data_IF_611242174646
#
_entry.id   IF_611242174646
#
_cell.length_a   1.000
_cell.length_b   1.000
_cell.length_c   1.000
_cell.angle_alpha   90.00
_cell.angle_beta   90.00
_cell.angle_gamma   90.00
#
_symmetry.space_group_name_H-M   'P 1'
#
loop_
_entity.id
_entity.type
_entity.pdbx_description
1 polymer ?
#
# COMPACT_ATOMS: atom_id res chain seq x y z
N UNK A 1 4.29 -14.81 71.09
CA UNK A 1 3.84 -15.62 70.89
C UNK A 1 3.51 -16.25 71.26
N UNK A 2 2.16 -17.10 70.89
CA UNK A 2 1.70 -17.66 69.98
C UNK A 2 -0.12 -17.33 69.93
N UNK A 3 0.08 -17.29 68.31
CA UNK A 3 -1.70 -16.87 67.70
C UNK A 3 -2.80 -17.57 67.33
N UNK A 4 -3.74 -17.67 67.47
CA UNK A 4 -4.66 -18.26 66.63
C UNK A 4 -5.26 -19.45 67.64
N UNK A 5 -7.16 -19.58 66.75
CA UNK A 5 -7.99 -18.55 66.41
C UNK A 5 -9.24 -19.31 66.59
N UNK A 6 -10.62 -18.52 66.09
CA UNK A 6 -11.74 -19.39 65.99
C UNK A 6 -13.16 -19.61 66.64
N UNK A 7 -13.90 -18.16 66.52
CA UNK A 7 -15.38 -18.67 65.89
C UNK A 7 -16.23 -18.63 66.68
N UNK A 8 -17.24 -18.07 66.76
CA UNK A 8 -19.04 -18.50 66.75
C UNK A 8 -19.99 -17.52 66.43
N UNK A 9 -20.08 -16.91 65.01
CA UNK A 9 -21.68 -16.68 64.79
C UNK A 9 -22.67 -16.60 65.48
N UNK A 10 -23.87 -15.72 65.51
CA UNK A 10 -25.09 -15.80 65.72
C UNK A 10 -25.91 -14.32 65.02
N UNK A 11 -26.96 -14.27 63.92
CA UNK A 11 -27.69 -13.41 63.54
C UNK A 11 -28.33 -12.66 63.95
N UNK A 12 -28.73 -11.42 63.98
CA UNK A 12 -29.95 -10.66 63.54
C UNK A 12 -30.93 -9.89 64.30
N UNK A 13 -31.88 -8.79 64.66
CA UNK A 13 -32.16 -8.33 63.09
C UNK A 13 -32.43 -6.89 62.91
N UNK A 14 -32.55 -6.62 61.64
CA UNK A 14 -33.20 -5.57 60.45
C UNK A 14 -33.61 -4.05 61.10
N UNK A 15 -33.58 -3.43 60.47
CA UNK A 15 -34.76 -2.43 60.14
C UNK A 15 -34.40 -0.79 61.11
N UNK A 16 -33.44 -0.06 61.18
CA UNK A 16 -33.69 1.37 60.50
C UNK A 16 -33.30 2.02 59.32
N UNK A 17 -34.09 3.00 59.28
CA UNK A 17 -33.84 4.20 57.76
C UNK A 17 -32.17 4.31 57.67
N UNK A 18 -31.55 4.50 56.54
CA UNK A 18 -30.77 5.78 55.97
C UNK A 18 -30.72 6.15 54.09
N UNK A 19 -31.09 7.03 53.90
CA UNK A 19 -31.23 7.64 52.60
C UNK A 19 -30.03 7.29 51.84
N UNK A 20 -29.43 6.45 50.95
CA UNK A 20 -28.43 6.63 50.63
C UNK A 20 -28.32 6.60 48.90
N UNK A 21 -27.88 7.90 48.70
CA UNK A 21 -28.36 8.53 47.06
C UNK A 21 -27.26 7.97 46.26
N UNK A 22 -27.41 7.04 45.36
CA UNK A 22 -27.23 6.07 44.72
C UNK A 22 -26.70 7.15 43.26
N UNK A 23 -25.65 7.76 43.25
CA UNK A 23 -25.59 8.56 41.78
C UNK A 23 -24.69 7.22 40.93
N UNK A 24 -25.45 7.26 40.11
CA UNK A 24 -25.43 6.05 39.20
C UNK A 24 -24.45 6.49 37.60
N UNK A 25 -23.72 6.51 38.17
CA UNK A 25 -22.29 6.72 37.03
C UNK A 25 -22.88 5.71 35.99
N UNK A 26 -23.67 6.72 34.74
CA UNK A 26 -23.70 6.09 33.58
C UNK A 26 -22.93 6.47 32.84
N UNK A 27 -21.64 5.69 32.40
CA UNK A 27 -20.91 5.92 31.55
C UNK A 27 -21.23 5.29 30.49
N UNK A 28 -21.88 6.40 29.95
CA UNK A 28 -22.36 6.34 28.28
C UNK A 28 -21.56 6.38 27.85
N UNK A 29 -20.67 4.76 27.47
CA UNK A 29 -19.91 4.21 26.35
C UNK A 29 -20.18 4.58 24.86
N UNK A 30 -19.70 6.53 24.39
CA UNK A 30 -19.73 6.54 23.51
C UNK A 30 -19.11 5.85 22.43
N UNK A 31 -19.80 4.82 21.73
CA UNK A 31 -19.60 4.01 20.63
C UNK A 31 -19.80 4.87 19.63
N UNK A 32 -18.78 5.67 19.36
CA UNK A 32 -19.08 6.35 18.18
C UNK A 32 -18.75 5.64 17.08
N UNK A 33 -19.89 5.07 16.37
CA UNK A 33 -20.08 4.33 15.22
C UNK A 33 -19.07 4.81 13.85
N UNK A 34 -18.09 4.84 14.00
CA UNK A 34 -17.16 5.04 13.23
C UNK A 34 -17.83 4.64 12.26
N UNK A 35 -18.24 4.79 10.57
CA UNK A 35 -18.89 4.51 9.72
C UNK A 35 -17.76 3.43 9.14
N UNK A 36 -18.58 2.33 9.09
CA UNK A 36 -16.90 1.50 8.96
C UNK A 36 -16.85 1.23 7.55
N UNK A 37 -14.89 1.60 7.64
CA UNK A 37 -14.58 2.28 5.44
C UNK A 37 -14.32 1.25 4.80
N UNK A 38 -14.73 1.30 3.63
CA UNK A 38 -15.61 0.36 2.86
C UNK A 38 -14.24 0.56 1.47
N UNK A 39 -14.12 -0.55 0.81
CA UNK A 39 -13.54 -0.88 -0.41
C UNK A 39 -14.03 0.73 -1.00
N UNK A 40 -13.47 1.58 -2.04
CA UNK A 40 -14.57 2.47 -2.62
C UNK A 40 -14.67 1.79 -4.10
N UNK A 41 -13.52 1.23 -4.51
CA UNK A 41 -14.59 0.08 -5.89
C UNK A 41 -14.44 -0.99 -5.79
N UNK A 42 -15.41 -1.09 -6.92
CA UNK A 42 -15.71 -3.26 -6.65
C UNK A 42 -14.53 -3.77 -7.19
N UNK A 43 -14.79 -5.11 -6.74
CA UNK A 43 -13.04 -6.05 -7.26
C UNK A 43 -13.45 -6.91 -8.04
N UNK A 44 -13.12 -7.74 -8.41
CA UNK A 44 -12.64 -9.37 -9.05
C UNK A 44 -12.23 -10.10 -7.87
N UNK A 45 -13.34 -10.60 -7.21
CA UNK A 45 -13.36 -11.50 -6.33
C UNK A 45 -12.26 -12.46 -6.07
N UNK A 46 -12.73 -13.74 -7.35
CA UNK A 46 -12.41 -14.54 -7.99
C UNK A 46 -13.23 -15.02 -9.18
N UNK A 47 -12.83 -15.95 -9.89
CA UNK A 47 -13.21 -16.71 -11.35
C UNK A 47 -12.95 -17.55 -11.51
N UNK A 48 -13.54 -18.47 -11.78
CA UNK A 48 -13.44 -20.21 -12.85
C UNK A 48 -13.51 -19.82 -14.13
N UNK A 49 -12.64 -20.00 -14.94
CA UNK A 49 -12.59 -19.45 -16.23
C UNK A 49 -12.03 -18.05 -16.45
N UNK A 50 -12.19 -17.55 -17.77
CA UNK A 50 -11.84 -15.75 -18.08
C UNK A 50 -12.57 -14.74 -17.94
N UNK A 51 -12.58 -14.07 -17.15
CA UNK A 51 -13.01 -12.37 -17.36
C UNK A 51 -12.68 -11.51 -18.26
N UNK A 52 -13.00 -10.63 -18.93
CA UNK A 52 -12.92 -9.48 -20.19
C UNK A 52 -12.72 -8.32 -19.13
N UNK A 53 -12.04 -7.26 -19.22
CA UNK A 53 -12.63 -6.01 -18.98
C UNK A 53 -12.71 -4.99 -19.97
N UNK A 54 -13.16 -4.05 -20.15
CA UNK A 54 -13.17 -2.59 -21.37
C UNK A 54 -13.31 -1.33 -20.02
N UNK A 55 -12.10 -0.51 -19.95
CA UNK A 55 -12.73 0.64 -19.43
C UNK A 55 -13.53 1.07 -20.29
N UNK A 56 -13.94 2.46 -19.67
CA UNK A 56 -15.08 3.62 -20.82
C UNK A 56 -14.26 3.90 -21.93
N UNK A 57 -12.97 4.56 -21.95
CA UNK A 57 -12.08 4.55 -23.17
C UNK A 57 -11.56 3.39 -24.26
N UNK A 58 -11.15 2.27 -23.53
CA UNK A 58 -10.82 1.20 -24.71
C UNK A 58 -11.73 0.72 -25.86
N UNK A 59 -11.04 0.51 -26.66
CA UNK A 59 -12.37 0.06 -27.99
C UNK A 59 -12.20 -1.94 -27.61
N UNK A 60 -10.96 -2.20 -27.15
CA UNK A 60 -10.76 -4.07 -27.09
C UNK A 60 -11.06 -4.06 -25.58
N UNK A 61 -11.80 -5.26 -25.27
CA UNK A 61 -11.44 -5.98 -24.24
C UNK A 61 -10.54 -6.93 -23.79
N UNK A 62 -9.79 -6.90 -22.47
CA UNK A 62 -8.88 -7.21 -22.21
C UNK A 62 -8.68 -8.51 -21.23
N UNK A 63 -8.00 -9.38 -20.77
CA UNK A 63 -8.21 -10.18 -20.11
C UNK A 63 -7.97 -9.51 -18.59
N UNK A 64 -8.49 -10.38 -17.10
CA UNK A 64 -8.10 -9.65 -16.27
C UNK A 64 -8.41 -10.45 -14.79
N UNK A 65 -7.67 -9.96 -14.16
CA UNK A 65 -7.28 -11.08 -12.73
C UNK A 65 -7.69 -11.16 -11.74
N UNK A 66 -7.91 -12.17 -10.72
CA UNK A 66 -8.53 -11.50 -9.38
C UNK A 66 -7.83 -10.76 -8.49
N UNK A 67 -8.53 -9.64 -8.26
CA UNK A 67 -7.65 -8.78 -7.03
C UNK A 67 -8.06 -7.22 -8.13
N UNK A 68 -8.35 -6.81 -9.29
CA UNK A 68 -8.44 -6.06 -10.41
C UNK A 68 -9.47 -5.38 -9.73
N UNK A 69 -8.80 -3.84 -9.17
CA UNK A 69 -10.00 -2.70 -9.74
C UNK A 69 -11.09 -2.75 -10.11
N UNK A 70 -11.98 -2.17 -10.36
CA UNK A 70 -13.82 -2.30 -10.94
C UNK A 70 -13.95 -0.88 -11.06
N UNK A 71 -14.18 0.05 -11.63
CA UNK A 71 -14.87 1.52 -12.09
C UNK A 71 -16.27 0.93 -11.98
N UNK A 72 -17.52 1.90 -12.07
CA UNK A 72 -18.55 1.66 -12.93
C UNK A 72 -19.23 1.70 -13.86
N UNK A 73 -18.35 2.66 -14.92
CA UNK A 73 -18.38 2.54 -16.05
C UNK A 73 -17.56 1.40 -17.41
N UNK A 74 -16.51 0.64 -16.21
CA UNK A 74 -16.41 -0.88 -16.90
C UNK A 74 -17.32 -2.03 -17.09
N UNK A 75 -17.11 -2.35 -18.52
CA UNK A 75 -17.68 -3.50 -19.04
C UNK A 75 -16.66 -4.59 -18.90
N UNK A 76 -18.08 -5.68 -18.64
CA UNK A 76 -16.95 -6.78 -17.91
C UNK A 76 -17.91 -7.77 -19.41
N UNK A 77 -17.16 -9.07 -19.63
CA UNK A 77 -17.48 -9.93 -20.71
C UNK A 77 -16.83 -11.60 -20.36
N UNK A 78 -17.71 -11.92 -19.23
CA UNK A 78 -17.06 -13.52 -18.55
C UNK A 78 -17.14 -14.07 -20.33
N UNK A 79 -16.35 -15.14 -20.61
CA UNK A 79 -16.34 -16.15 -21.35
C UNK A 79 -17.37 -17.33 -21.26
N UNK A 80 -18.03 -18.11 -22.24
CA UNK A 80 -18.76 -18.73 -22.38
C UNK A 80 -18.50 -20.25 -20.92
N UNK A 81 -19.06 -20.40 -20.18
CA UNK A 81 -18.90 -20.92 -19.22
C UNK A 81 -18.16 -20.36 -17.55
N UNK A 82 -17.83 -19.17 -17.66
CA UNK A 82 -17.14 -18.35 -16.40
C UNK A 82 -17.88 -18.14 -15.51
N UNK A 83 -17.35 -18.48 -14.29
CA UNK A 83 -18.40 -17.88 -13.24
C UNK A 83 -17.47 -17.11 -12.45
N UNK A 84 -18.38 -15.65 -12.15
CA UNK A 84 -17.65 -14.66 -11.40
C UNK A 84 -17.93 -13.96 -9.91
N UNK A 85 -16.89 -13.77 -9.06
CA UNK A 85 -17.16 -12.96 -8.15
C UNK A 85 -17.06 -12.25 -7.88
N UNK A 86 -18.49 -10.91 -7.59
CA UNK A 86 -17.34 -9.49 -7.55
C UNK A 86 -17.81 -9.25 -5.90
N UNK A 87 -17.16 -8.25 -5.26
CA UNK A 87 -17.34 -7.56 -3.90
C UNK A 87 -17.21 -6.26 -4.38
N UNK A 88 -18.63 -5.30 -4.26
CA UNK A 88 -18.43 -4.35 -4.44
C UNK A 88 -18.21 -3.75 -2.99
N UNK A 89 -18.00 -2.01 -3.35
CA UNK A 89 -17.79 -1.35 -2.43
C UNK A 89 -18.00 -1.74 -1.06
N UNK A 90 -19.26 -1.92 -0.91
CA UNK A 90 -19.81 -2.16 0.48
C UNK A 90 -19.31 -3.59 1.57
N UNK A 91 -18.30 -3.51 0.68
CA UNK A 91 -17.64 -5.16 1.48
C UNK A 91 -18.62 -6.79 0.87
N UNK A 92 -19.74 -6.29 -0.02
CA UNK A 92 -20.75 -7.61 0.06
C UNK A 92 -20.07 -7.86 -2.14
N UNK A 93 -20.62 -9.67 -1.85
CA UNK A 93 -20.61 -10.31 -3.10
C UNK A 93 -21.58 -9.23 -3.53
N UNK A 94 -21.51 -9.38 -4.64
CA UNK A 94 -22.41 -9.26 -6.24
C UNK A 94 -23.62 -10.08 -5.72
N UNK A 95 -24.89 -9.75 -5.90
CA UNK A 95 -26.49 -10.50 -5.80
C UNK A 95 -26.90 -10.55 -7.58
N UNK A 96 -26.00 -9.79 -8.35
CA UNK A 96 -26.25 -10.07 -10.14
C UNK A 96 -24.99 -9.89 -10.84
N UNK A 97 -24.11 -11.11 -10.71
CA UNK A 97 -23.05 -10.85 -11.32
C UNK A 97 -22.84 -10.73 -13.00
N UNK A 98 -22.48 -10.65 -13.30
CA UNK A 98 -22.01 -11.08 -14.80
C UNK A 98 -22.49 -12.04 -15.83
N UNK A 99 -23.57 -12.45 -16.48
CA UNK A 99 -23.94 -13.76 -17.16
C UNK A 99 -22.81 -13.95 -18.01
N UNK A 100 -22.25 -15.00 -18.19
CA UNK A 100 -21.38 -15.85 -19.03
C UNK A 100 -21.62 -15.33 -20.56
N UNK A 101 -20.83 -15.06 -21.54
CA UNK A 101 -20.91 -14.38 -23.24
C UNK A 101 -21.71 -13.16 -23.06
N UNK A 102 -22.32 -12.71 -22.36
CA UNK A 102 -23.01 -11.05 -22.38
C UNK A 102 -22.12 -9.96 -21.73
N UNK A 103 -22.23 -9.11 -22.84
CA UNK A 103 -21.46 -7.88 -21.86
C UNK A 103 -22.43 -7.22 -20.84
N UNK A 104 -21.68 -6.83 -20.01
CA UNK A 104 -22.26 -5.71 -18.39
C UNK A 104 -21.50 -5.28 -17.91
N UNK A 105 -22.40 -4.26 -17.42
CA UNK A 105 -21.63 -2.56 -16.74
C UNK A 105 -21.30 -3.19 -15.29
N UNK A 106 -20.24 -2.53 -14.67
CA UNK A 106 -20.14 -2.85 -13.01
C UNK A 106 -21.12 -2.84 -12.40
N UNK A 107 -21.71 -1.28 -13.42
CA UNK A 107 -22.49 -0.60 -12.06
C UNK A 107 -23.96 -1.90 -11.83
N UNK A 108 -24.64 -2.39 -13.14
CA UNK A 108 -25.29 -3.27 -12.53
C UNK A 108 -25.20 -4.64 -11.53
N UNK A 109 -24.12 -4.80 -11.18
CA UNK A 109 -23.83 -5.75 -10.42
C UNK A 109 -23.15 -5.23 -8.96
N UNK A 110 -22.72 -4.29 -9.10
CA UNK A 110 -22.44 -2.96 -7.86
C UNK A 110 -22.64 -1.42 -8.23
N UNK A 111 -23.64 -1.19 -7.91
CA UNK A 111 -24.33 -0.01 -7.54
C UNK A 111 -23.74 1.04 -6.98
N UNK A 112 -23.45 2.02 -7.56
CA UNK A 112 -22.44 3.12 -6.67
C UNK A 112 -21.35 3.14 -6.90
N UNK A 113 -20.67 2.03 -7.57
CA UNK A 113 -19.58 2.13 -7.87
C UNK A 113 -18.55 3.26 -8.61
N UNK A 114 -17.75 4.09 -7.96
CA UNK A 114 -17.10 5.43 -8.40
C UNK A 114 -16.95 5.45 -9.77
N UNK A 115 -17.10 5.85 -11.18
CA UNK A 115 -16.37 6.29 -12.64
C UNK A 115 -14.83 6.11 -12.25
N UNK A 116 -14.11 5.82 -13.55
CA UNK A 116 -12.71 5.81 -13.60
C UNK A 116 -12.00 7.32 -13.14
N UNK A 117 -12.56 8.08 -13.01
CA UNK A 117 -11.84 9.53 -12.61
C UNK A 117 -10.98 9.67 -11.27
N UNK A 118 -11.04 7.98 -10.31
CA UNK A 118 -10.71 7.72 -9.51
C UNK A 118 -9.43 6.50 -9.53
N UNK A 119 -8.23 7.14 -9.95
CA UNK A 119 -7.05 6.02 -10.12
C UNK A 119 -6.51 6.88 -8.99
N UNK A 120 -5.82 5.65 -7.90
CA UNK A 120 -4.93 6.02 -7.00
C UNK A 120 -3.99 6.48 -7.65
N UNK A 121 -3.51 8.10 -7.43
CA UNK A 121 -2.30 8.41 -7.62
C UNK A 121 -1.59 8.47 -6.74
N UNK A 122 -0.02 7.61 -6.62
CA UNK A 122 0.47 7.57 -5.37
C UNK A 122 1.68 8.99 -5.13
N UNK A 123 1.78 9.91 -6.17
CA UNK A 123 2.53 10.96 -6.27
C UNK A 123 3.87 10.12 -6.74
N UNK A 124 5.16 11.84 -6.51
CA UNK A 124 6.34 11.40 -7.02
C UNK A 124 7.64 12.20 -6.29
N UNK A 125 8.53 11.35 -5.89
CA UNK A 125 9.23 12.07 -5.06
C UNK A 125 10.22 13.49 -5.49
N UNK A 126 10.21 14.37 -4.54
CA UNK A 126 11.05 15.51 -5.12
C UNK A 126 12.67 15.12 -4.64
N UNK A 127 12.73 14.32 -4.17
CA UNK A 127 14.26 14.21 -3.67
C UNK A 127 14.54 12.33 -4.08
N UNK A 128 15.92 11.96 -4.75
CA UNK A 128 15.91 10.72 -5.42
C UNK A 128 17.19 10.15 -4.82
N UNK A 129 17.35 9.05 -4.25
CA UNK A 129 17.89 8.31 -3.89
C UNK A 129 18.30 6.65 -4.43
N UNK A 130 18.55 5.86 -4.06
CA UNK A 130 18.64 4.75 -4.30
C UNK A 130 19.33 4.42 -5.85
N UNK A 131 20.54 4.62 -6.15
CA UNK A 131 21.43 4.54 -7.44
C UNK A 131 22.37 4.38 -7.26
N UNK A 132 22.81 4.15 -6.45
CA UNK A 132 24.35 3.37 -6.10
C UNK A 132 24.16 1.95 -4.94
N UNK A 133 24.16 0.89 -5.34
CA UNK A 133 24.48 -0.73 -4.47
C UNK A 133 25.47 -0.49 -3.81
N UNK A 134 26.30 0.39 -4.07
CA UNK A 134 27.71 0.52 -2.55
C UNK A 134 27.25 1.38 -1.76
N UNK A 135 26.11 1.97 -1.64
CA UNK A 135 25.97 2.72 -0.56
C UNK A 135 24.77 2.29 0.19
N UNK A 136 24.43 1.83 1.43
CA UNK A 136 23.15 1.18 2.11
C UNK A 136 22.44 2.79 1.61
N UNK A 137 21.15 2.31 1.55
CA UNK A 137 19.94 3.16 1.07
C UNK A 137 18.72 2.74 1.68
N UNK A 138 17.71 3.89 2.68
CA UNK A 138 17.12 3.16 3.52
C UNK A 138 15.70 2.85 2.39
N UNK A 139 15.06 1.41 2.58
CA UNK A 139 14.00 1.19 1.65
C UNK A 139 12.58 1.13 2.21
N UNK A 140 12.33 1.14 3.57
CA UNK A 140 11.46 1.37 4.66
C UNK A 140 11.64 1.10 5.59
N UNK A 141 11.33 2.30 6.83
CA UNK A 141 10.33 3.45 6.28
C UNK A 141 11.59 4.23 5.65
N UNK A 142 11.64 5.52 4.72
CA UNK A 142 12.07 6.53 4.17
C UNK A 142 11.88 7.62 3.68
N UNK A 143 10.35 7.60 3.46
CA UNK A 143 9.59 9.61 3.69
C UNK A 143 8.18 8.99 3.95
N UNK A 144 7.59 10.27 4.18
CA UNK A 144 6.30 10.22 4.70
C UNK A 144 5.88 9.97 6.08
N UNK A 145 5.20 9.07 6.59
CA UNK A 145 4.29 8.50 7.61
C UNK A 145 4.53 6.97 8.19
N UNK A 146 4.67 6.91 9.12
CA UNK A 146 4.84 5.49 9.36
C UNK A 146 3.95 5.52 10.11
N UNK A 147 2.72 4.30 10.81
CA UNK A 147 1.14 4.13 11.86
C UNK A 147 2.58 3.71 12.46
N UNK A 148 3.02 2.78 12.66
CA UNK A 148 3.45 1.78 14.22
C UNK A 148 4.38 2.67 14.69
N UNK A 149 4.42 2.59 15.83
CA UNK A 149 5.27 2.97 17.05
C UNK A 149 6.93 2.42 16.74
N UNK A 150 6.99 1.27 16.11
CA UNK A 150 8.02 0.16 16.39
C UNK A 150 7.97 -0.08 14.76
N UNK A 151 8.20 0.79 13.49
CA UNK A 151 8.54 0.07 12.37
C UNK A 151 9.14 -1.05 12.14
N UNK A 152 9.02 -1.62 11.25
CA UNK A 152 10.37 -2.69 10.39
C UNK A 152 10.82 -1.24 9.49
N UNK A 153 12.86 -2.11 10.03
CA UNK A 153 13.47 -0.89 9.13
C UNK A 153 14.13 -1.89 8.29
N UNK A 154 14.39 -1.61 7.16
CA UNK A 154 15.05 -2.17 5.55
C UNK A 154 15.68 -1.12 5.20
N UNK A 155 16.66 -1.67 4.87
CA UNK A 155 17.63 -0.77 3.49
C UNK A 155 18.29 -1.76 2.42
N UNK A 156 18.69 -1.41 1.43
CA UNK A 156 19.71 -2.57 0.29
C UNK A 156 21.06 -3.33 0.89
N UNK A 157 21.37 -4.34 0.46
CA UNK A 157 22.47 -5.13 0.73
C UNK A 157 23.70 -3.98 -0.03
N UNK A 158 24.57 -3.90 0.62
CA UNK A 158 26.23 -3.39 0.26
C UNK A 158 26.78 -4.46 -0.33
N UNK A 159 27.17 -4.85 -1.71
CA UNK A 159 28.13 -5.49 -1.64
C UNK A 159 29.83 -5.53 -0.87
N UNK A 160 30.08 -6.93 -0.64
CA UNK A 160 31.06 -7.42 0.64
C UNK A 160 30.89 -6.53 2.01
N UNK A 161 29.88 -5.94 2.44
CA UNK A 161 29.66 -5.48 3.63
C UNK A 161 29.13 -6.70 4.25
N UNK A 162 29.61 -7.43 5.35
CA UNK A 162 29.25 -8.35 6.46
C UNK A 162 28.42 -7.45 7.93
N UNK A 163 28.68 -6.77 7.71
CA UNK A 163 27.92 -5.83 9.26
C UNK A 163 27.21 -4.16 8.96
N UNK A 164 26.73 -3.95 9.32
CA UNK A 164 25.74 -2.71 9.31
C UNK A 164 25.71 -2.11 10.89
N UNK A 165 25.98 -0.63 10.99
CA UNK A 165 25.70 -0.34 12.27
C UNK A 165 24.46 0.83 11.91
N UNK A 166 23.36 0.30 12.59
CA UNK A 166 21.92 1.10 12.35
C UNK A 166 21.51 1.77 13.46
N UNK A 167 21.15 3.08 13.57
CA UNK A 167 21.08 4.21 13.90
C UNK A 167 20.13 5.36 13.51
N UNK A 168 19.64 5.64 14.54
CA UNK A 168 18.19 5.91 14.74
C UNK A 168 18.35 7.37 15.04
N UNK A 169 18.52 8.21 14.57
CA UNK A 169 18.64 10.08 14.62
C UNK A 169 16.70 10.59 15.03
N UNK A 170 17.08 11.77 15.58
CA UNK A 170 16.15 12.76 15.97
C UNK A 170 16.65 14.01 15.76
N UNK A 171 16.53 15.13 15.11
CA UNK A 171 17.20 16.48 15.12
C UNK A 171 18.60 16.30 15.14
N UNK A 172 19.10 15.52 14.95
CA UNK A 172 20.90 15.08 14.61
C UNK A 172 20.82 14.23 16.04
N UNK A 173 19.77 14.22 16.84
CA UNK A 173 20.48 13.56 18.26
C UNK A 173 20.27 11.97 17.92
N UNK A 174 21.21 11.24 18.52
CA UNK A 174 21.22 9.61 18.66
C UNK A 174 20.01 9.35 19.29
N UNK A 175 18.96 8.91 19.07
CA UNK A 175 18.20 7.85 20.12
C UNK A 175 18.81 6.19 20.57
N UNK A 176 18.98 5.68 19.57
CA UNK A 176 19.80 4.51 19.74
C UNK A 176 20.86 4.04 18.63
N UNK A 177 21.77 3.23 18.57
CA UNK A 177 22.28 2.61 17.29
C UNK A 177 23.15 1.02 18.14
N UNK A 178 22.86 0.41 16.79
CA UNK A 178 23.03 -0.53 16.99
C UNK A 178 23.54 -1.79 16.18
N UNK A 179 24.17 -2.74 16.08
CA UNK A 179 25.13 -3.52 15.19
C UNK A 179 24.20 -5.18 14.70
N UNK A 180 23.83 -5.26 13.15
CA UNK A 180 23.01 -6.62 12.31
C UNK A 180 24.20 -6.78 11.73
N UNK A 181 24.02 -8.03 11.03
CA UNK A 181 24.12 -8.91 9.81
C UNK A 181 23.12 -8.66 8.97
N UNK A 182 22.10 -8.44 9.62
CA UNK A 182 20.60 -8.29 8.56
C UNK A 182 20.47 -7.23 8.04
N UNK A 183 20.00 -7.29 6.65
CA UNK A 183 19.20 -6.00 6.02
C UNK A 183 17.46 -5.63 6.23
N UNK A 184 17.21 -6.33 6.78
CA UNK A 184 15.67 -6.12 7.64
C UNK A 184 15.83 -6.29 8.74
N UNK A 185 15.15 -5.41 9.70
CA UNK A 185 15.52 -4.95 10.96
C UNK A 185 14.33 -5.23 12.08
N UNK A 186 13.43 -5.92 12.67
CA UNK A 186 12.28 -5.21 13.12
C UNK A 186 12.85 -4.16 14.39
N UNK A 187 12.13 -3.59 15.00
CA UNK A 187 12.47 -2.61 15.98
C UNK A 187 12.55 -2.72 17.04
N UNK A 188 13.75 -2.28 17.86
CA UNK A 188 14.63 -2.77 18.53
C UNK A 188 13.73 -2.65 19.80
N UNK A 189 12.83 -4.11 20.65
CA UNK A 189 11.89 -3.71 21.54
C UNK A 189 12.60 -3.41 23.12
N UNK A 190 14.17 -2.70 22.93
CA UNK A 190 13.72 -2.23 24.16
C UNK A 190 14.27 -0.80 24.13
N UNK A 191 14.39 -0.55 22.69
CA UNK A 191 14.25 1.01 22.41
C UNK A 191 13.26 1.77 22.93
N UNK A 192 13.15 3.22 22.76
CA UNK A 192 12.06 4.03 22.95
C UNK A 192 11.30 4.01 21.51
N UNK A 193 10.14 3.50 21.52
CA UNK A 193 8.72 4.19 20.87
C UNK A 193 9.17 5.42 20.43
N UNK A 194 8.57 5.40 18.56
CA UNK A 194 8.31 6.59 18.24
C UNK A 194 7.27 7.58 18.81
N UNK A 195 7.38 8.56 18.57
CA UNK A 195 6.78 9.55 19.00
C UNK A 195 5.71 9.88 17.91
N UNK A 196 4.14 10.25 18.46
CA UNK A 196 3.22 10.62 17.43
C UNK A 196 3.21 11.99 18.06
N UNK A 197 3.70 13.13 17.55
CA UNK A 197 4.06 14.42 17.95
C UNK A 197 4.22 15.29 16.86
N UNK A 198 4.96 14.91 15.42
CA UNK A 198 5.25 15.14 14.78
C UNK A 198 7.14 15.52 14.80
N UNK A 199 7.41 14.68 15.34
CA UNK A 199 8.66 14.77 15.25
C UNK A 199 9.46 14.11 14.12
N UNK A 200 10.72 14.63 13.48
CA UNK A 200 11.14 13.87 12.41
C UNK A 200 12.28 12.83 13.01
N UNK A 201 12.38 11.46 11.76
CA UNK A 201 12.97 10.45 12.62
C UNK A 201 14.33 10.31 11.18
N UNK A 202 15.17 10.35 11.25
CA UNK A 202 16.19 9.77 10.50
C UNK A 202 17.32 8.46 10.61
N UNK A 203 16.71 7.94 9.88
CA UNK A 203 17.40 6.31 9.80
C UNK A 203 18.92 6.34 9.20
N UNK A 204 19.61 6.33 9.71
CA UNK A 204 21.50 6.27 9.29
C UNK A 204 21.52 4.70 8.92
N UNK A 205 22.00 4.13 8.02
CA UNK A 205 22.70 2.39 7.97
C UNK A 205 24.37 3.26 7.51
N UNK A 206 24.95 2.51 8.37
CA UNK A 206 26.70 2.36 7.90
C UNK A 206 27.14 0.81 7.97
N UNK A 207 27.75 1.01 6.70
CA UNK A 207 28.20 -0.86 6.40
C UNK A 207 29.60 -0.73 6.93
N UNK A 208 30.49 -2.17 7.59
CA UNK A 208 31.73 -1.87 8.05
C UNK A 208 32.68 -1.82 6.48
N UNK A 209 32.37 -1.82 5.23
CA UNK A 209 32.64 -1.03 3.91
C UNK A 209 32.96 0.43 4.32
N UNK A 210 32.61 0.83 5.07
CA UNK A 210 32.87 2.43 5.60
C UNK A 210 32.08 3.52 4.76
N UNK A 211 31.04 2.59 4.05
CA UNK A 211 29.80 3.98 3.31
C UNK A 211 28.34 3.80 4.14
N UNK A 212 27.70 4.90 4.02
CA UNK A 212 26.73 5.03 4.77
C UNK A 212 25.68 5.42 4.01
N UNK A 213 24.41 5.54 4.17
CA UNK A 213 23.14 5.96 4.15
C UNK A 213 23.14 7.55 3.91
N UNK A 214 24.09 8.34 4.63
CA UNK A 214 24.05 9.69 4.67
C UNK A 214 25.36 9.85 3.31
N UNK A 215 25.58 9.07 2.74
CA UNK A 215 26.34 9.59 1.35
C UNK A 215 26.20 9.93 -0.10
N UNK A 216 24.02 9.05 -0.11
CA UNK A 216 23.69 9.54 -0.88
C UNK A 216 22.84 11.06 -0.58
N UNK A 217 23.08 12.28 0.05
CA UNK A 217 22.80 13.04 0.57
C UNK A 217 21.14 13.49 0.23
N UNK A 218 20.45 12.53 0.28
CA UNK A 218 18.63 12.96 0.48
C UNK A 218 18.70 13.63 1.35
N UNK A 219 19.07 13.48 2.92
CA UNK A 219 18.35 14.26 3.80
C UNK A 219 16.98 14.13 3.93
N UNK A 220 16.53 12.69 4.00
CA UNK A 220 15.53 11.91 3.75
C UNK A 220 14.85 11.36 5.09
N UNK A 221 13.63 12.16 5.61
CA UNK A 221 13.03 11.83 7.15
C UNK A 221 12.00 10.81 6.70
N UNK A 222 11.25 10.24 7.62
CA UNK A 222 10.20 9.95 8.22
C UNK A 222 9.38 10.48 9.30
N UNK A 223 7.83 10.54 9.65
CA UNK A 223 7.18 11.27 10.91
C UNK A 223 6.51 9.64 11.52
N UNK A 224 6.22 10.16 12.15
CA UNK A 224 4.81 8.87 12.69
C UNK A 224 3.60 9.95 12.39
N UNK A 225 2.20 9.00 12.05
CA UNK A 225 0.62 9.71 11.89
C UNK A 225 0.66 10.38 13.83
N UNK A 226 0.20 11.09 13.33
CA UNK A 226 -0.39 12.46 14.58
C UNK A 226 -1.39 12.27 15.10
N UNK A 227 -2.29 12.65 16.02
CA UNK A 227 -3.66 12.94 16.55
C UNK A 227 -4.55 12.06 16.38
N UNK A 228 -5.69 12.51 15.77
CA UNK A 228 -6.51 11.37 15.47
C UNK A 228 -6.51 10.51 14.22
N UNK A 229 -6.10 10.78 12.99
CA UNK A 229 -5.69 10.04 11.71
C UNK A 229 -4.83 8.95 12.29
N UNK A 230 -4.11 8.78 13.40
CA UNK A 230 -3.88 7.49 14.06
C UNK A 230 -5.14 6.39 14.01
N UNK A 231 -6.02 7.14 14.68
CA UNK A 231 -7.17 5.83 15.21
C UNK A 231 -8.13 5.64 13.84
N UNK A 232 -8.24 6.74 13.21
CA UNK A 232 -8.86 6.99 12.04
C UNK A 232 -8.09 5.15 11.15
N UNK A 233 -7.16 5.55 10.72
CA UNK A 233 -6.05 4.84 9.75
C UNK A 233 -6.37 3.35 10.34
N UNK A 234 -6.22 3.00 11.19
CA UNK A 234 -6.29 1.63 12.28
C UNK A 234 -7.53 1.27 12.04
N UNK A 235 -8.65 1.86 11.98
CA UNK A 235 -10.33 1.98 11.92
C UNK A 235 -10.89 1.45 10.44
N UNK A 236 -9.60 2.58 9.49
CA UNK A 236 -9.93 2.06 7.88
C UNK A 236 -9.27 0.24 8.02
N UNK A 237 -8.05 0.58 8.35
CA UNK A 237 -7.25 -0.82 8.24
C UNK A 237 -7.97 -2.42 9.34
N UNK A 238 -8.54 -2.04 10.18
CA UNK A 238 -9.38 -2.92 10.88
C UNK A 238 -10.52 -3.20 9.84
N UNK A 239 -11.06 -2.74 9.05
CA UNK A 239 -12.52 -2.80 8.46
C UNK A 239 -11.84 -3.38 7.08
N UNK A 240 -11.12 -3.40 6.40
CA UNK A 240 -10.44 -3.87 5.46
C UNK A 240 -10.32 -5.27 5.32
N UNK A 241 -9.49 -5.47 7.17
CA UNK A 241 -9.25 -6.70 7.37
C UNK A 241 -10.50 -7.87 7.95
N UNK A 242 -11.55 -7.15 8.36
CA UNK A 242 -12.53 -7.56 8.20
C UNK A 242 -13.55 -8.15 7.38
N UNK A 243 -12.67 -7.47 5.76
CA UNK A 243 -14.02 -7.92 4.75
C UNK A 243 -13.80 -9.42 4.31
N UNK A 244 -14.80 -10.10 3.88
CA UNK A 244 -14.77 -11.67 3.41
C UNK A 244 -13.51 -11.71 2.06
N UNK A 245 -12.87 -11.26 2.16
CA UNK A 245 -12.18 -11.27 0.96
C UNK A 245 -10.91 -12.05 1.19
N UNK A 246 -9.69 -12.81 -0.06
CA UNK A 246 -8.73 -13.01 0.28
C UNK A 246 -7.61 -12.21 0.59
N UNK A 247 -6.62 -12.74 1.68
CA UNK A 247 -6.01 -11.52 1.98
C UNK A 247 -5.34 -10.83 0.78
N UNK A 248 -4.59 -11.73 -0.05
CA UNK A 248 -4.09 -10.86 -0.98
C UNK A 248 -4.77 -9.32 -1.91
N UNK A 249 -6.03 -9.54 -1.87
CA UNK A 249 -7.07 -9.23 -1.98
C UNK A 249 -7.09 -7.73 -1.64
N UNK A 250 -7.39 -7.91 -0.05
CA UNK A 250 -7.61 -6.92 1.06
C UNK A 250 -5.97 -6.11 0.99
N UNK A 251 -5.28 -6.82 1.18
CA UNK A 251 -3.51 -5.79 0.84
C UNK A 251 -3.81 -5.11 -0.44
N UNK A 252 -4.22 -5.47 -1.70
CA UNK A 252 -4.37 -4.65 -2.46
C UNK A 252 -5.09 -3.43 -2.26
N UNK A 253 -6.95 -4.13 -1.62
CA UNK A 253 -7.32 -2.55 -1.21
C UNK A 253 -6.62 -1.36 -0.30
N UNK A 254 -5.97 -1.99 0.69
CA UNK A 254 -5.30 -1.23 1.66
C UNK A 254 -4.38 -0.37 1.26
N UNK A 255 -3.16 -1.04 -0.08
CA UNK A 255 -2.11 -0.47 -0.71
C UNK A 255 -2.68 0.78 -2.04
N UNK A 256 -3.79 0.66 -2.34
CA UNK A 256 -4.51 1.59 -3.25
C UNK A 256 -5.33 2.56 -2.96
N UNK A 257 -5.77 2.34 -1.58
CA UNK A 257 -6.97 2.71 -1.36
C UNK A 257 -6.74 3.53 0.34
N UNK A 258 -6.22 2.61 1.20
CA UNK A 258 -6.37 3.27 2.16
C UNK A 258 -4.60 3.82 2.43
N UNK A 259 -4.01 3.23 2.41
CA UNK A 259 -2.35 3.85 2.68
C UNK A 259 -2.59 5.15 1.93
N UNK A 260 -2.46 5.64 0.68
CA UNK A 260 -2.61 6.60 0.20
C UNK A 260 -3.08 7.68 0.89
N UNK A 261 -4.15 7.41 1.81
CA UNK A 261 -5.01 8.10 2.33
C UNK A 261 -4.00 9.29 3.58
N UNK A 262 -2.72 8.57 4.06
CA UNK A 262 -2.04 8.58 5.30
C UNK A 262 -0.86 8.65 4.87
N UNK A 263 -0.52 8.41 3.36
CA UNK A 263 0.49 8.10 2.79
C UNK A 263 1.59 7.73 3.91
N UNK A 264 0.90 6.17 3.84
CA UNK A 264 1.76 5.31 4.40
C UNK A 264 2.76 4.42 3.68
N UNK A 265 3.62 4.88 2.81
CA UNK A 265 4.42 4.41 1.62
C UNK A 265 5.57 3.51 1.96
N UNK A 266 5.59 3.43 3.51
CA UNK A 266 6.30 2.22 3.80
C UNK A 266 5.68 1.37 3.95
N UNK A 267 4.59 1.12 4.88
CA UNK A 267 3.37 0.13 5.30
C UNK A 267 3.09 -1.10 3.89
N UNK A 268 2.48 0.03 2.67
CA UNK A 268 2.43 -0.38 1.04
C UNK A 268 3.11 -1.43 0.75
N UNK A 269 4.97 -0.42 0.43
CA UNK A 269 5.32 -1.36 -0.09
C UNK A 269 5.82 -2.78 0.81
N UNK A 270 5.96 -2.40 2.34
CA UNK A 270 6.03 -3.89 3.27
C UNK A 270 4.59 -4.85 3.05
N UNK A 271 3.63 -4.32 2.74
CA UNK A 271 2.34 -5.56 2.67
C UNK A 271 2.71 -5.98 1.07
N UNK A 272 3.18 -5.71 0.32
CA UNK A 272 3.23 -6.09 -1.49
C UNK A 272 4.53 -6.61 -1.74
N UNK A 273 5.78 -6.56 -0.59
CA UNK A 273 6.79 -7.96 -0.51
C UNK A 273 6.28 -8.99 -0.22
N UNK A 274 5.65 -9.74 0.76
CA UNK A 274 5.13 -10.82 1.07
C UNK A 274 4.44 -11.62 -0.44
N UNK A 275 3.36 -10.80 -1.17
CA UNK A 275 2.50 -11.42 -1.93
C UNK A 275 3.30 -11.53 -2.99
N UNK A 276 4.58 -10.90 -3.71
CA UNK A 276 5.54 -11.63 -4.70
C UNK A 276 6.43 -12.64 -4.30
N UNK A 277 6.93 -12.92 -2.98
CA UNK A 277 7.27 -14.46 -2.82
C UNK A 277 6.40 -15.76 -2.74
N UNK A 278 4.57 -14.87 -2.45
CA UNK A 278 3.93 -16.27 -3.25
C UNK A 278 3.27 -16.24 -3.96
N UNK A 279 3.67 -15.30 -4.92
CA UNK A 279 3.00 -15.47 -6.82
C UNK A 279 2.17 -14.95 -7.04
N UNK A 280 0.98 -14.39 -6.30
CA UNK A 280 0.03 -13.58 -6.67
C UNK A 280 0.09 -12.86 -7.71
N UNK A 281 -0.67 -12.41 -8.86
CA UNK A 281 -0.74 -11.17 -9.41
C UNK A 281 0.16 -10.28 -9.65
N UNK A 282 1.30 -11.28 -10.29
CA UNK A 282 2.29 -10.90 -10.37
C UNK A 282 2.96 -9.30 -11.03
N UNK A 283 2.27 -9.16 -12.27
CA UNK A 283 2.55 -8.23 -12.97
C UNK A 283 1.60 -6.71 -12.37
N UNK A 284 0.41 -6.73 -11.56
CA UNK A 284 0.18 -5.10 -11.26
C UNK A 284 1.05 -4.91 -9.70
N UNK A 285 1.40 -6.40 -8.71
CA UNK A 285 1.72 -6.01 -7.85
C UNK A 285 3.57 -5.21 -7.72
N UNK A 286 4.62 -5.55 -8.68
CA UNK A 286 5.48 -5.27 -9.21
C UNK A 286 5.15 -3.79 -9.85
N UNK A 287 4.38 -3.26 -10.86
CA UNK A 287 4.20 -2.37 -10.72
C UNK A 287 3.52 -1.41 -10.16
N UNK A 288 2.97 -1.74 -8.57
CA UNK A 288 2.56 -0.84 -8.02
C UNK A 288 4.22 -0.57 -6.94
N UNK A 289 4.76 -2.06 -6.45
CA UNK A 289 6.23 -1.51 -5.86
C UNK A 289 6.57 -0.32 -6.66
N UNK A 290 6.82 -0.40 -8.20
CA UNK A 290 7.14 0.48 -8.79
C UNK A 290 6.89 2.20 -8.66
N UNK A 291 5.94 2.12 -8.65
CA UNK A 291 5.02 3.57 -8.07
C UNK A 291 5.32 4.24 -6.69
N UNK A 292 5.22 3.21 -5.70
CA UNK A 292 5.78 3.31 -4.61
C UNK A 292 6.96 3.63 -3.89
N UNK A 293 8.02 3.20 -5.19
CA UNK A 293 9.74 3.39 -5.30
C UNK A 293 9.44 5.03 -5.74
N UNK A 294 8.84 5.12 -6.90
CA UNK A 294 8.79 6.36 -7.25
C UNK A 294 8.31 7.62 -6.18
N UNK A 295 7.50 7.05 -5.41
CA UNK A 295 7.05 8.05 -4.65
C UNK A 295 8.23 8.33 -3.53
N UNK A 296 8.98 6.90 -3.54
CA UNK A 296 10.16 7.22 -2.38
C UNK A 296 11.11 7.70 -2.99
N UNK A 297 11.56 8.05 -4.28
CA UNK A 297 12.72 8.03 -4.59
C UNK A 297 13.48 7.60 -4.84
N UNK A 298 13.32 6.23 -5.04
CA UNK A 298 13.77 4.99 -4.64
C UNK A 298 14.07 4.83 -6.41
N UNK A 299 15.74 5.27 -7.13
CA UNK A 299 15.78 4.92 -8.48
C UNK A 299 15.76 3.13 -8.90
N UNK A 300 16.89 2.51 -8.64
CA UNK A 300 16.91 1.35 -9.11
C UNK A 300 15.93 0.26 -8.60
N UNK A 301 15.27 0.57 -7.49
CA UNK A 301 14.04 -0.30 -7.23
C UNK A 301 12.85 -0.28 -8.19
N UNK A 302 12.85 1.16 -8.30
CA UNK A 302 11.19 1.33 -8.70
C UNK A 302 12.19 1.15 -10.05
N UNK A 303 13.15 1.38 -11.34
CA UNK A 303 13.35 0.57 -12.44
C UNK A 303 13.07 -0.50 -12.00
N UNK A 304 13.90 -1.62 -11.02
CA UNK A 304 13.72 -3.23 -11.37
C UNK A 304 12.65 -3.15 -10.94
N UNK A 305 11.41 -3.03 -10.55
CA UNK A 305 9.96 -3.27 -10.62
C UNK A 305 9.22 -3.41 -11.61
N UNK A 306 9.50 -2.12 -12.11
CA UNK A 306 8.73 -1.72 -13.50
C UNK A 306 9.00 -2.59 -14.55
N UNK A 307 10.53 -3.00 -14.69
CA UNK A 307 11.11 -3.63 -15.79
C UNK A 307 10.60 -4.87 -15.77
N UNK A 308 10.20 -5.49 -14.44
CA UNK A 308 9.92 -7.25 -13.68
C UNK A 308 8.26 -7.50 -14.31
N UNK A 309 7.88 -5.89 -14.14
CA UNK A 309 6.20 -5.61 -14.46
C UNK A 309 6.09 -6.22 -16.46
N UNK A 310 6.69 -5.21 -17.01
CA UNK A 310 6.81 -5.75 -18.40
C UNK A 310 6.95 -7.03 -19.02
N UNK A 311 8.13 -7.55 -18.01
CA UNK A 311 8.58 -9.42 -18.51
C UNK A 311 7.70 -9.83 -18.11
N UNK A 312 6.73 -10.10 -17.01
CA UNK A 312 5.70 -10.59 -16.49
C UNK A 312 5.08 -10.67 -17.37
N UNK A 313 4.28 -9.12 -17.84
CA UNK A 313 3.19 -8.80 -19.14
C UNK A 313 2.99 -9.43 -20.17
N UNK A 314 4.27 -9.81 -20.87
CA UNK A 314 4.79 -10.49 -22.11
C UNK A 314 3.85 -12.16 -21.69
N UNK A 315 4.58 -12.89 -20.35
CA UNK A 315 3.90 -14.19 -20.12
C UNK A 315 2.09 -13.82 -19.67
N UNK A 316 2.27 -13.40 -19.38
CA UNK A 316 0.49 -13.56 -18.67
C UNK A 316 0.21 -12.38 -19.39
N UNK A 317 -0.59 -12.00 -20.53
CA UNK A 317 -0.67 -10.65 -21.64
C UNK A 317 -1.69 -9.98 -20.37
N UNK A 318 -1.12 -8.35 -19.87
CA UNK A 318 -1.71 -7.32 -19.17
C UNK A 318 -1.48 -6.51 -20.07
N UNK A 319 -2.27 -5.99 -20.93
CA UNK A 319 -1.45 -4.30 -21.86
C UNK A 319 -1.84 -3.31 -20.76
N UNK A 320 -3.37 -3.33 -19.93
CA UNK A 320 -2.91 -2.15 -19.11
C UNK A 320 -1.95 -1.91 -18.05
N UNK A 321 -1.64 -2.82 -17.24
CA UNK A 321 -0.56 -3.05 -16.33
C UNK A 321 0.99 -3.25 -16.99
N UNK A 322 1.37 -3.36 -18.61
CA UNK A 322 2.47 -2.87 -19.41
C UNK A 322 2.27 -1.58 -19.71
N UNK A 323 1.65 -1.00 -20.03
CA UNK A 323 1.36 0.54 -20.32
C UNK A 323 1.53 1.35 -19.25
N UNK A 324 0.90 1.01 -18.05
CA UNK A 324 1.42 1.65 -16.95
C UNK A 324 2.71 1.67 -16.19
N UNK A 325 3.54 0.36 -16.43
CA UNK A 325 4.67 -0.39 -16.09
C UNK A 325 5.66 0.96 -17.10
N UNK A 326 5.64 1.00 -18.21
CA UNK A 326 6.49 1.92 -19.14
C UNK A 326 6.32 3.67 -18.68
N UNK A 327 4.89 4.16 -18.65
CA UNK A 327 4.23 4.72 -18.10
C UNK A 327 5.82 5.64 -16.73
N UNK A 328 5.41 4.54 -16.15
CA UNK A 328 6.65 4.37 -14.88
C UNK A 328 7.77 4.79 -14.82
N UNK A 329 7.97 3.91 -15.65
CA UNK A 329 9.61 3.93 -16.27
C UNK A 329 9.67 5.39 -17.11
N UNK A 330 8.86 5.74 -17.61
CA UNK A 330 9.25 7.40 -18.55
C UNK A 330 9.29 8.37 -17.57
N UNK A 331 8.47 8.40 -16.15
CA UNK A 331 8.35 9.14 -15.10
C UNK A 331 9.98 9.08 -14.32
N UNK A 332 9.98 8.01 -14.35
CA UNK A 332 11.34 7.62 -13.28
C UNK A 332 12.34 8.31 -14.04
N UNK A 333 12.52 8.32 -15.20
CA UNK A 333 13.98 8.23 -16.06
C UNK A 333 13.58 10.08 -16.53
N UNK A 334 12.40 10.88 -16.73
CA UNK A 334 12.41 12.37 -16.26
C UNK A 334 12.79 13.06 -15.67
N UNK A 335 12.53 12.43 -14.22
CA UNK A 335 13.30 12.66 -12.83
C UNK A 335 14.60 12.50 -12.74
N UNK A 336 14.86 11.75 -13.00
CA UNK A 336 16.63 11.13 -13.06
C UNK A 336 17.38 11.86 -14.16
N UNK A 337 16.79 12.90 -14.77
CA UNK A 337 17.41 13.50 -16.65
C UNK A 337 17.78 12.60 -17.22
N UNK A 338 17.19 11.66 -17.41
CA UNK A 338 17.53 10.57 -18.75
C UNK A 338 16.91 10.28 -19.78
N UNK A 339 16.70 11.27 -20.45
CA UNK A 339 15.66 11.79 -21.30
C UNK A 339 14.83 11.11 -22.64
N UNK A 340 16.58 10.29 -23.24
CA UNK A 340 16.66 9.64 -24.03
C UNK A 340 15.87 8.48 -23.67
N UNK A 341 16.41 7.29 -22.78
CA UNK A 341 15.47 6.29 -21.78
C UNK A 341 13.79 6.58 -21.78
N UNK A 342 13.56 8.12 -21.35
CA UNK A 342 12.55 8.32 -21.19
C UNK A 342 11.57 8.42 -22.45
N UNK A 343 12.03 8.93 -23.43
CA UNK A 343 11.06 8.84 -25.11
C UNK A 343 11.40 7.39 -25.15
N UNK A 344 12.55 6.26 -24.99
CA UNK A 344 12.15 5.33 -25.23
C UNK A 344 10.72 4.59 -24.67
N UNK A 345 10.91 4.73 -23.22
CA UNK A 345 9.49 4.32 -22.31
C UNK A 345 8.20 4.67 -22.86
N UNK A 346 7.83 6.11 -23.51
CA UNK A 346 6.85 6.71 -23.57
C UNK A 346 6.53 5.69 -25.09
N UNK A 347 7.56 5.94 -26.20
CA UNK A 347 7.28 5.41 -27.21
C UNK A 347 6.50 3.57 -26.75
N UNK A 348 7.31 2.89 -26.10
CA UNK A 348 6.84 1.72 -25.57
C UNK A 348 4.81 1.61 -25.45
N UNK A 349 4.89 2.68 -23.78
CA UNK A 349 3.72 3.24 -23.45
C UNK A 349 2.67 3.60 -24.78
N UNK A 350 3.12 4.37 -25.93
CA UNK A 350 2.23 4.79 -27.04
C UNK A 350 1.75 3.53 -27.31
N UNK A 351 2.84 2.78 -27.90
CA UNK A 351 2.50 1.26 -28.45
C UNK A 351 0.83 0.50 -27.75
N UNK A 352 1.53 0.40 -26.85
CA UNK A 352 0.56 -0.38 -25.90
C UNK A 352 -0.77 0.00 -25.51
N UNK A 353 -0.71 1.66 -25.62
CA UNK A 353 -1.89 2.50 -25.52
C UNK A 353 -3.00 2.17 -26.66
N UNK A 354 -2.13 2.40 -27.70
CA UNK A 354 -2.69 2.15 -29.28
C UNK A 354 -3.66 0.83 -28.98
N UNK A 355 -2.91 -0.57 -28.78
CA UNK A 355 -3.29 -1.44 -28.62
C UNK A 355 -4.77 -1.86 -27.89
N UNK A 356 -4.76 -0.94 -26.95
CA UNK A 356 -5.56 -0.89 -26.10
C UNK A 356 -6.86 -0.42 -26.89
N UNK A 357 -7.02 0.83 -27.23
CA UNK A 357 -7.49 1.57 -28.10
C UNK A 357 -7.75 2.84 -27.51
N UNK A 358 -6.98 2.86 -26.03
CA UNK A 358 -6.94 3.99 -25.44
C UNK A 358 -6.62 5.89 -26.14
N UNK A 359 -7.78 6.13 -26.57
CA UNK A 359 -7.48 7.41 -27.82
C UNK A 359 -6.94 8.03 -26.45
N UNK A 360 -7.27 8.44 -25.46
CA UNK A 360 -6.87 9.24 -24.33
C UNK A 360 -5.77 9.20 -23.81
N UNK A 361 -5.45 8.01 -23.65
CA UNK A 361 -3.83 7.41 -23.26
C UNK A 361 -3.08 7.97 -24.34
N UNK A 362 -3.17 7.13 -25.25
CA UNK A 362 -2.16 7.82 -26.84
C UNK A 362 -1.90 9.38 -26.81
N UNK A 363 -3.43 10.31 -26.55
CA UNK A 363 -3.10 11.73 -27.31
C UNK A 363 -2.23 12.04 -25.22
N UNK A 364 -2.25 11.84 -24.72
CA UNK A 364 -1.57 12.45 -23.18
C UNK A 364 -0.22 12.00 -23.05
N UNK A 365 0.28 10.78 -23.79
CA UNK A 365 1.65 10.13 -24.20
C UNK A 365 2.12 10.93 -25.20
N UNK A 366 1.48 11.58 -26.34
CA UNK A 366 1.93 12.22 -27.34
C UNK A 366 2.53 13.52 -27.50
N UNK A 367 1.39 13.82 -26.01
CA UNK A 367 1.58 15.68 -25.53
C UNK A 367 2.83 15.16 -25.00
N UNK A 368 3.43 14.14 -23.94
CA UNK A 368 4.72 14.08 -22.94
C UNK A 368 5.93 13.94 -23.81
N UNK A 369 5.84 12.87 -25.22
CA UNK A 369 6.90 12.95 -26.63
C UNK A 369 7.15 14.14 -27.14
N UNK A 370 6.45 15.17 -27.37
CA UNK A 370 6.42 16.28 -28.01
C UNK A 370 7.36 17.72 -26.87
N UNK A 371 7.39 16.94 -25.70
CA UNK A 371 8.23 18.04 -24.74
C UNK A 371 9.65 17.23 -24.77
N UNK A 372 9.95 16.08 -25.12
CA UNK A 372 10.99 15.93 -25.55
C UNK A 372 12.04 15.88 -26.54
N UNK A 373 11.28 16.22 -27.37
CA UNK A 373 11.73 16.63 -28.98
C UNK A 373 12.22 18.06 -28.95
#
# INVERSE_FOLDING_TARGET
MPLKPLNRSLMLPNRAKTLSLTLGVTILAWTALSAAAQARLARVHSMDGRLQLKRMDWETFQPVSPGAALYGDDLLLPDPGTTVVITCPNGRVSNNPPSPGLESSVNRACPRTPRSDVKPSFGISEVWGGSDLAIPFMLTPRTDFVLDSTPTLRWNPVPAAEEYTVTLTSFGEELWSLTTDQTTLPYPGHEPELMADGTPYELVVTADTGTASTNEDTGQVFLRVVGDEVAEAEAEIAAVQAMDLPDDIKTLVLVEEVYPKYSLTGEAIDALLPLVDHGTETVHIYRLLGDLYVKSGLQLPAEESYQTAIELAKVEPNLEEETLAHLGLATLYLEVNAPEKAKEALEQAQLRATELGSAKLTDNIATQLSRLE
#
